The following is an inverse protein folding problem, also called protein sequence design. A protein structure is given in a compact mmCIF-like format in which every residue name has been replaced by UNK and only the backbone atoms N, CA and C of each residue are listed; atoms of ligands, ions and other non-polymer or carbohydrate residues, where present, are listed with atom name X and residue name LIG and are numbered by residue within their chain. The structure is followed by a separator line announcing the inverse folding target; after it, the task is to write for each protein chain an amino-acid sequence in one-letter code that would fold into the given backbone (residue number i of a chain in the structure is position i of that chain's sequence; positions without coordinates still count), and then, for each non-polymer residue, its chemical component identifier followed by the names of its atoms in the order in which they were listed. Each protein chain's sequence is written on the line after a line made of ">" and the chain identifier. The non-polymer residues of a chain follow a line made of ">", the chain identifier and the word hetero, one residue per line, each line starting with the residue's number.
data_IF_603822238904
#
_entry.id   IF_603822238904
#
_cell.length_a   1.000
_cell.length_b   1.000
_cell.length_c   1.000
_cell.angle_alpha   90.00
_cell.angle_beta   90.00
_cell.angle_gamma   90.00
#
_symmetry.space_group_name_H-M   'P 1'
#
loop_
_entity.id
_entity.type
_entity.pdbx_description
1 polymer ?
#
# COMPACT_ATOMS: atom_id res chain seq x y z
N UNK A 1 21.72 -0.66 -11.56
CA UNK A 1 20.79 -1.28 -11.55
C UNK A 1 19.40 -0.97 -10.83
N UNK A 2 18.57 -0.58 -12.29
CA UNK A 2 17.15 -0.23 -12.25
C UNK A 2 16.54 -1.14 -12.10
N UNK A 3 15.87 -1.49 -10.88
CA UNK A 3 14.82 -2.32 -10.45
C UNK A 3 13.18 -1.83 -11.13
N UNK A 4 13.26 -2.97 -12.51
CA UNK A 4 12.28 -2.60 -12.97
C UNK A 4 10.75 -3.51 -12.48
N UNK A 5 10.11 -2.72 -11.42
CA UNK A 5 8.98 -2.79 -11.34
C UNK A 5 7.59 -3.04 -12.07
N UNK A 6 6.59 -4.05 -11.77
CA UNK A 6 5.75 -4.57 -13.14
C UNK A 6 4.57 -3.16 -12.32
N UNK A 7 4.46 -2.70 -12.97
CA UNK A 7 3.29 -1.12 -12.78
C UNK A 7 1.99 -2.23 -12.90
N UNK A 8 0.71 -1.65 -12.03
CA UNK A 8 -0.39 -2.05 -11.69
C UNK A 8 -0.96 -3.03 -13.09
N UNK A 9 -0.82 -2.08 -14.13
CA UNK A 9 -1.63 -2.19 -15.34
C UNK A 9 -0.91 -3.42 -15.76
N UNK A 10 0.23 -3.82 -16.17
CA UNK A 10 1.20 -5.20 -16.23
C UNK A 10 0.19 -6.49 -15.33
N UNK A 11 0.63 -5.92 -14.13
CA UNK A 11 0.03 -7.07 -13.02
C UNK A 11 -1.46 -7.92 -13.75
N UNK A 12 -1.83 -6.70 -14.08
CA UNK A 12 -3.32 -6.97 -14.63
C UNK A 12 -3.78 -7.56 -15.58
N UNK A 13 -2.49 -7.03 -16.76
CA UNK A 13 -2.24 -7.91 -18.25
C UNK A 13 -2.00 -9.10 -18.15
N UNK A 14 -0.83 -9.47 -16.97
CA UNK A 14 -1.15 -10.70 -17.01
C UNK A 14 -1.57 -11.99 -15.95
N UNK A 15 -2.43 -11.10 -15.51
CA UNK A 15 -3.42 -12.13 -14.59
C UNK A 15 -4.57 -12.56 -15.86
N UNK A 16 -4.85 -11.97 -16.77
CA UNK A 16 -5.08 -12.48 -17.79
C UNK A 16 -4.83 -13.85 -18.39
N UNK A 17 -3.60 -14.11 -18.55
CA UNK A 17 -3.22 -15.57 -18.53
C UNK A 17 -3.72 -16.56 -17.64
N UNK A 18 -3.22 -16.11 -16.14
CA UNK A 18 -3.69 -16.92 -15.31
C UNK A 18 -5.44 -17.22 -15.05
N UNK A 19 -6.29 -16.25 -15.50
CA UNK A 19 -7.75 -16.30 -15.76
C UNK A 19 -7.64 -17.59 -17.32
N UNK A 20 -6.92 -17.47 -18.04
CA UNK A 20 -6.88 -18.02 -19.22
C UNK A 20 -6.67 -19.72 -19.14
N UNK A 21 -5.67 -20.01 -18.30
CA UNK A 21 -4.96 -21.14 -17.56
C UNK A 21 -5.72 -21.47 -16.48
N UNK A 22 -6.93 -21.66 -15.80
CA UNK A 22 -7.94 -21.25 -14.90
C UNK A 22 -9.11 -22.03 -15.65
N UNK A 23 -9.73 -21.10 -16.70
CA UNK A 23 -10.77 -21.83 -17.87
C UNK A 23 -10.12 -23.31 -18.45
N UNK A 24 -8.99 -22.85 -18.77
CA UNK A 24 -8.76 -24.41 -19.68
C UNK A 24 -8.30 -25.75 -18.69
N UNK A 25 -8.43 -25.50 -17.26
CA UNK A 25 -8.18 -26.97 -16.29
C UNK A 25 -9.78 -26.77 -15.94
N UNK A 26 -10.58 -25.73 -15.70
CA UNK A 26 -11.67 -25.86 -14.60
C UNK A 26 -13.10 -25.58 -15.82
N UNK A 27 -13.21 -25.59 -17.23
CA UNK A 27 -13.87 -24.78 -17.99
C UNK A 27 -14.48 -23.15 -17.32
N UNK A 28 -15.30 -22.69 -18.08
CA UNK A 28 -15.69 -21.00 -17.75
C UNK A 28 -16.12 -20.89 -16.77
N UNK A 29 -17.10 -21.89 -16.12
CA UNK A 29 -17.85 -21.90 -15.09
C UNK A 29 -17.06 -21.71 -14.25
N UNK A 30 -16.02 -23.13 -13.62
CA UNK A 30 -15.21 -23.03 -12.48
C UNK A 30 -13.94 -22.41 -12.69
N UNK A 31 -13.42 -21.68 -13.28
CA UNK A 31 -12.73 -20.40 -13.14
C UNK A 31 -13.49 -19.56 -12.93
N UNK A 32 -14.49 -18.98 -13.18
CA UNK A 32 -15.53 -17.77 -12.62
C UNK A 32 -15.51 -17.96 -11.05
N UNK A 33 -16.08 -19.57 -10.54
CA UNK A 33 -16.89 -19.64 -9.10
C UNK A 33 -15.59 -19.78 -8.26
N UNK A 34 -14.09 -20.27 -9.36
CA UNK A 34 -13.11 -20.32 -8.44
C UNK A 34 -12.54 -18.89 -7.95
N UNK A 35 -12.32 -17.96 -9.39
CA UNK A 35 -11.97 -16.61 -8.84
C UNK A 35 -12.78 -15.88 -8.34
N UNK A 36 -14.42 -15.86 -7.68
CA UNK A 36 -15.20 -15.23 -7.27
C UNK A 36 -15.28 -15.29 -5.62
N UNK A 37 -14.47 -16.53 -5.23
CA UNK A 37 -13.86 -16.99 -3.98
C UNK A 37 -12.69 -16.92 -3.54
N UNK A 38 -11.76 -16.11 -4.31
CA UNK A 38 -10.48 -15.75 -4.38
C UNK A 38 -10.32 -14.50 -3.94
N UNK A 39 -9.10 -13.85 -2.93
CA UNK A 39 -9.00 -13.15 -2.87
C UNK A 39 -8.03 -12.39 -3.58
N UNK A 40 -8.30 -10.92 -3.23
CA UNK A 40 -7.25 -10.52 -4.33
C UNK A 40 -6.79 -9.06 -3.30
N UNK A 41 -5.46 -9.06 -2.76
CA UNK A 41 -5.31 -8.08 -2.18
C UNK A 41 -4.18 -6.99 -3.18
N UNK A 42 -4.80 -5.79 -3.09
CA UNK A 42 -4.21 -4.70 -3.76
C UNK A 42 -3.74 -3.34 -3.09
N UNK A 43 -2.08 -3.70 -2.88
CA UNK A 43 -1.05 -2.96 -2.09
C UNK A 43 -0.04 -1.79 -3.29
N UNK A 44 -0.87 -0.48 -3.58
CA UNK A 44 -0.58 0.13 -4.72
C UNK A 44 -0.19 1.69 -4.87
N UNK A 45 0.63 2.47 -4.85
CA UNK A 45 0.58 3.77 -5.30
C UNK A 45 1.31 4.93 -4.02
N UNK A 46 2.32 4.01 -3.53
CA UNK A 46 3.47 4.25 -2.77
C UNK A 46 4.22 5.07 -3.96
N UNK A 47 4.60 4.14 -4.34
CA UNK A 47 5.51 4.55 -5.51
C UNK A 47 5.28 5.95 -6.73
N UNK A 48 4.02 5.97 -6.80
CA UNK A 48 4.02 6.94 -7.66
C UNK A 48 3.68 8.33 -6.93
N UNK A 49 3.44 8.46 -5.52
CA UNK A 49 3.70 9.66 -4.56
C UNK A 49 5.35 9.87 -4.21
N UNK A 50 5.41 9.32 -3.96
CA UNK A 50 7.31 8.96 -3.91
C UNK A 50 8.21 9.81 -5.25
N UNK A 51 7.03 9.20 -6.47
CA UNK A 51 7.96 9.78 -7.65
C UNK A 51 7.18 11.44 -7.81
N UNK A 52 6.43 11.61 -7.53
CA UNK A 52 5.63 13.19 -7.29
C UNK A 52 6.71 14.29 -6.67
N UNK A 53 7.34 13.60 -5.45
CA UNK A 53 8.40 14.20 -4.65
C UNK A 53 9.97 14.25 -5.01
N UNK A 54 9.90 13.37 -5.94
CA UNK A 54 11.93 12.99 -6.45
C UNK A 54 12.05 14.50 -6.75
N UNK A 55 13.10 14.21 -6.53
CA UNK A 55 14.01 16.20 -7.38
C UNK A 55 14.25 15.63 -8.63
N UNK A 56 13.62 17.31 -9.12
CA UNK A 56 13.45 16.97 -11.08
C UNK A 56 12.35 16.08 -11.29
N UNK A 57 11.17 15.64 -10.47
CA UNK A 57 10.04 14.55 -10.90
C UNK A 57 9.16 15.55 -12.13
N UNK A 58 9.57 14.68 -13.15
CA UNK A 58 8.24 15.01 -14.37
C UNK A 58 7.38 14.86 -14.60
N UNK A 59 6.70 13.90 -13.53
CA UNK A 59 5.34 14.19 -12.97
C UNK A 59 4.73 15.31 -12.11
N UNK A 60 5.59 15.89 -11.37
CA UNK A 60 5.51 17.33 -10.60
C UNK A 60 5.68 18.74 -11.73
N UNK A 61 6.03 18.38 -12.91
CA UNK A 61 6.32 19.18 -13.71
C UNK A 61 4.82 19.30 -14.75
N UNK A 62 4.42 18.42 -15.38
CA UNK A 62 3.30 18.20 -15.40
C UNK A 62 2.26 18.37 -15.21
N UNK A 63 1.89 18.05 -13.46
CA UNK A 63 0.61 18.02 -13.06
C UNK A 63 0.27 18.74 -11.56
N UNK A 64 0.37 19.16 -10.79
CA UNK A 64 -0.60 19.79 -9.61
C UNK A 64 -0.96 18.63 -9.10
N UNK A 65 -0.58 18.47 -7.62
CA UNK A 65 -1.35 17.15 -6.35
C UNK A 65 -2.54 17.00 -6.91
N UNK A 66 -3.44 17.94 -6.84
CA UNK A 66 -4.48 17.39 -7.14
C UNK A 66 -4.74 16.52 -8.41
N UNK A 67 -4.28 17.41 -9.69
CA UNK A 67 -4.39 16.51 -10.80
C UNK A 67 -3.61 14.94 -10.80
N UNK A 68 -2.85 15.11 -10.20
CA UNK A 68 -1.73 13.89 -10.34
C UNK A 68 -2.97 12.55 -9.33
N UNK A 69 -3.08 12.56 -8.08
CA UNK A 69 -3.76 12.39 -7.18
C UNK A 69 -5.28 11.28 -8.22
N UNK A 70 -5.95 12.82 -8.93
CA UNK A 70 -7.14 12.02 -9.73
C UNK A 70 -7.19 11.31 -10.78
N UNK A 71 -5.85 11.66 -11.25
CA UNK A 71 -5.19 10.54 -12.56
C UNK A 71 -5.23 9.30 -11.68
N UNK A 72 -4.49 8.86 -10.48
CA UNK A 72 -3.73 7.68 -9.92
C UNK A 72 -5.47 7.12 -9.70
N UNK A 73 -6.10 7.55 -8.97
CA UNK A 73 -7.53 7.33 -8.51
C UNK A 73 -8.06 6.91 -9.86
N UNK A 74 -8.56 7.58 -10.74
CA UNK A 74 -9.25 7.23 -12.26
C UNK A 74 -8.15 5.95 -13.23
N UNK A 75 -6.86 5.97 -13.13
CA UNK A 75 -6.72 4.37 -13.51
C UNK A 75 -6.70 3.47 -13.00
N UNK A 76 -6.58 3.77 -11.51
CA UNK A 76 -6.87 2.78 -10.47
C UNK A 76 -8.69 2.14 -10.37
N UNK A 77 -9.71 2.98 -10.74
CA UNK A 77 -10.66 2.53 -11.12
C UNK A 77 -10.73 1.71 -12.50
N UNK A 78 -10.06 2.28 -13.24
CA UNK A 78 -10.54 1.30 -14.77
C UNK A 78 -10.02 0.47 -14.47
N UNK A 79 -8.54 -0.13 -13.76
CA UNK A 79 -7.98 -1.41 -13.35
C UNK A 79 -8.55 -2.47 -12.45
N UNK A 80 -9.32 -1.85 -11.52
CA UNK A 80 -10.07 -2.31 -10.27
C UNK A 80 -11.54 -3.17 -11.51
N UNK A 81 -12.29 -2.31 -11.98
CA UNK A 81 -12.82 -3.09 -12.96
C UNK A 81 -12.46 -3.68 -14.24
N UNK A 82 -11.25 -4.10 -14.81
CA UNK A 82 -11.40 -4.79 -15.43
C UNK A 82 -10.62 -6.26 -14.64
N UNK A 83 -9.94 -5.90 -13.30
CA UNK A 83 -9.82 -6.92 -12.57
C UNK A 83 -11.79 -7.81 -12.52
N UNK A 84 -12.48 -6.99 -11.96
CA UNK A 84 -14.03 -7.29 -11.12
C UNK A 84 -14.55 -8.11 -12.94
N UNK A 85 -14.16 -7.93 -14.26
CA UNK A 85 -14.49 -8.45 -15.68
C UNK A 85 -13.87 -9.53 -15.69
N UNK A 86 -12.68 -9.79 -14.93
CA UNK A 86 -12.17 -10.51 -14.89
C UNK A 86 -12.01 -12.28 -14.03
N UNK A 87 -13.24 -11.87 -12.98
CA UNK A 87 -14.01 -12.76 -12.14
C UNK A 87 -13.83 -12.43 -10.59
N UNK A 88 -13.10 -11.32 -10.40
CA UNK A 88 -12.44 -11.10 -8.75
C UNK A 88 -13.81 -10.28 -8.31
N UNK A 89 -14.17 -11.15 -7.31
CA UNK A 89 -14.79 -10.35 -6.40
C UNK A 89 -14.69 -9.92 -4.81
N UNK A 90 -13.87 -10.51 -4.81
CA UNK A 90 -13.42 -10.49 -2.51
C UNK A 90 -12.25 -9.49 -3.15
N UNK A 91 -12.00 -7.90 -2.65
CA UNK A 91 -11.00 -7.16 -2.85
C UNK A 91 -10.96 -6.96 -1.48
N UNK A 92 -9.06 -6.81 -1.30
CA UNK A 92 -9.00 -5.85 -0.14
C UNK A 92 -7.55 -4.58 -0.52
N UNK A 93 -7.76 -3.78 -0.36
CA UNK A 93 -7.29 -2.64 -0.92
C UNK A 93 -6.68 -1.63 0.30
N UNK A 94 -5.69 -1.57 0.31
CA UNK A 94 -4.67 -0.83 1.59
C UNK A 94 -4.66 0.44 0.88
N UNK A 95 -5.21 1.56 1.61
CA UNK A 95 -4.46 2.87 1.33
C UNK A 95 -3.31 3.26 1.67
N UNK A 96 -2.45 4.45 1.34
CA UNK A 96 -1.17 4.21 1.66
C UNK A 96 -0.73 4.99 2.86
N UNK A 97 0.24 4.22 3.60
CA UNK A 97 0.63 4.63 4.99
C UNK A 97 1.31 6.19 4.85
N UNK A 98 1.76 6.52 6.02
CA UNK A 98 2.31 7.63 6.22
C UNK A 98 3.85 7.82 5.97
N UNK A 99 3.77 8.07 4.12
CA UNK A 99 4.98 7.77 3.76
C UNK A 99 5.90 9.09 4.08
N UNK A 100 5.35 10.22 4.29
CA UNK A 100 6.28 11.39 4.45
C UNK A 100 6.87 11.21 6.03
N UNK A 101 6.52 10.11 6.49
CA UNK A 101 7.84 9.58 7.92
C UNK A 101 8.16 8.87 7.74
N UNK A 102 8.82 8.32 6.16
CA UNK A 102 9.84 7.10 6.03
C UNK A 102 11.35 7.84 5.94
N UNK A 103 12.17 6.96 7.19
CA UNK A 103 13.61 7.64 7.03
C UNK A 103 14.00 8.88 5.76
N UNK A 104 13.76 8.02 4.46
CA UNK A 104 14.21 8.84 2.93
C UNK A 104 13.78 10.01 3.34
N UNK A 105 12.77 10.41 3.65
CA UNK A 105 11.96 11.82 3.47
C UNK A 105 12.74 12.60 4.84
N UNK A 106 12.34 12.13 6.47
CA UNK A 106 13.00 12.55 7.23
C UNK A 106 14.50 12.73 7.43
N UNK A 107 15.23 12.49 6.56
CA UNK A 107 16.78 12.54 6.48
C UNK A 107 17.09 13.85 5.61
N UNK A 108 16.48 14.62 4.91
CA UNK A 108 16.36 15.58 4.39
C UNK A 108 15.73 16.94 5.16
N UNK A 109 15.24 16.47 6.25
CA UNK A 109 14.59 17.60 7.52
C UNK A 109 15.09 17.80 8.47
N UNK A 110 15.81 19.12 9.14
CA UNK A 110 16.88 18.98 9.69
C UNK A 110 16.28 18.24 11.12
N UNK A 111 14.96 18.83 11.55
CA UNK A 111 14.77 18.05 12.67
C UNK A 111 14.44 16.67 12.71
N UNK A 112 14.63 16.14 11.53
CA UNK A 112 14.39 14.64 11.50
C UNK A 112 12.34 14.66 11.20
N UNK A 113 11.72 15.61 11.45
CA UNK A 113 10.54 15.58 11.24
C UNK A 113 10.04 15.10 9.86
N UNK A 114 8.65 14.47 9.93
CA UNK A 114 7.95 13.91 8.65
C UNK A 114 7.59 15.01 7.44
N UNK A 115 7.61 14.84 6.11
CA UNK A 115 7.35 15.77 4.91
C UNK A 115 5.99 15.45 4.96
N UNK A 116 5.47 17.05 5.75
CA UNK A 116 3.96 17.10 5.63
C UNK A 116 2.84 17.70 4.27
N UNK A 117 4.00 17.97 3.44
CA UNK A 117 3.66 17.85 1.90
C UNK A 117 3.07 16.67 1.27
N UNK A 118 3.92 15.50 1.81
CA UNK A 118 4.04 14.42 0.96
C UNK A 118 3.09 13.33 1.72
N UNK A 119 3.15 13.47 3.34
CA UNK A 119 1.65 13.16 3.96
C UNK A 119 0.27 13.73 3.86
N UNK A 120 0.15 15.08 2.94
CA UNK A 120 -1.23 15.91 2.98
C UNK A 120 -1.33 15.17 1.51
N UNK A 121 -0.88 14.78 0.48
CA UNK A 121 -1.20 14.50 -0.59
C UNK A 121 -1.75 13.06 -0.64
N UNK A 122 -0.83 12.28 0.41
CA UNK A 122 -1.26 10.73 0.77
C UNK A 122 -2.76 11.09 1.27
N UNK A 123 -3.23 11.58 2.47
CA UNK A 123 -4.84 11.64 2.61
C UNK A 123 -5.56 11.93 1.80
N UNK A 124 -5.05 12.72 0.54
CA UNK A 124 -6.18 13.12 -0.36
C UNK A 124 -6.19 12.07 -0.96
N UNK A 125 -4.99 11.40 -1.37
CA UNK A 125 -5.57 9.77 -2.26
C UNK A 125 -5.87 9.17 -1.44
N UNK A 126 -5.80 8.69 -0.36
CA UNK A 126 -6.38 7.75 0.51
C UNK A 126 -8.16 8.23 0.54
N UNK A 127 -8.47 9.32 1.01
CA UNK A 127 -9.59 9.99 0.91
C UNK A 127 -10.98 9.62 -0.57
N UNK A 128 -9.60 10.03 -1.29
CA UNK A 128 -10.35 9.87 -2.77
C UNK A 128 -10.61 8.24 -2.94
N UNK A 129 -9.60 7.24 -2.45
CA UNK A 129 -10.02 5.91 -2.62
C UNK A 129 -10.73 5.22 -1.85
N UNK A 130 -11.17 5.62 -0.43
CA UNK A 130 -12.18 5.15 0.28
C UNK A 130 -13.94 5.96 -0.94
N UNK A 131 -13.76 7.06 -1.06
CA UNK A 131 -14.70 7.37 -1.59
C UNK A 131 -14.94 6.58 -2.91
N UNK A 132 -14.00 6.54 -3.71
CA UNK A 132 -14.31 5.38 -4.83
C UNK A 132 -14.47 4.30 -5.24
N UNK A 133 -13.73 3.78 -3.94
CA UNK A 133 -14.66 2.29 -3.23
C UNK A 133 -16.07 2.22 -3.19
N UNK A 134 -16.53 3.29 -2.35
CA UNK A 134 -18.33 3.29 -1.62
C UNK A 134 -18.86 3.10 -3.30
N UNK A 135 -18.86 4.20 -3.80
CA UNK A 135 -18.98 4.41 -5.52
C UNK A 135 -19.23 3.14 -6.44
N UNK A 136 -17.92 2.52 -6.21
CA UNK A 136 -17.97 0.94 -7.11
C UNK A 136 -19.05 -0.02 -6.40
N UNK A 137 -19.09 -0.21 -5.21
CA UNK A 137 -20.22 -0.87 -4.46
C UNK A 137 -21.53 -0.95 -5.15
N UNK A 138 -21.82 0.13 -5.48
CA UNK A 138 -23.15 -0.08 -5.97
C UNK A 138 -23.25 -0.25 -7.94
N UNK A 139 -21.79 0.24 -7.86
CA UNK A 139 -21.66 0.34 -10.25
C UNK A 139 -21.49 -1.52 -10.30
N UNK A 140 -20.71 -2.42 -9.34
CA UNK A 140 -20.27 -3.54 -9.46
C UNK A 140 -20.94 -4.87 -8.17
N UNK A 141 -22.48 -5.55 -9.01
CA UNK A 141 -22.77 -6.16 -8.55
C UNK A 141 -21.72 -7.31 -7.85
N UNK A 142 -22.32 -7.92 -6.84
CA UNK A 142 -21.63 -9.06 -5.84
C UNK A 142 -19.79 -8.67 -5.70
N UNK A 143 -20.14 -7.17 -6.00
CA UNK A 143 -18.33 -6.69 -5.37
C UNK A 143 -18.50 -6.66 -4.06
N UNK A 144 -17.67 -7.31 -3.15
CA UNK A 144 -16.99 -7.18 -1.91
C UNK A 144 -15.96 -6.91 -1.71
N UNK A 145 -15.58 -5.32 -1.30
CA UNK A 145 -14.05 -4.86 -1.03
C UNK A 145 -13.99 -4.50 0.33
N UNK A 146 -12.74 -4.24 1.09
CA UNK A 146 -12.30 -4.12 2.28
C UNK A 146 -11.41 -2.63 2.02
N UNK A 147 -11.51 -2.24 2.77
CA UNK A 147 -10.30 -1.10 2.64
C UNK A 147 -9.42 -0.86 4.09
N UNK A 148 -8.57 -0.92 4.03
CA UNK A 148 -7.02 -0.55 5.07
C UNK A 148 -6.80 0.57 5.15
N UNK A 149 -7.21 1.20 6.14
CA UNK A 149 -6.64 2.70 6.72
C UNK A 149 -5.37 2.44 7.14
N UNK A 150 -4.60 2.19 6.05
CA UNK A 150 -2.84 2.50 6.86
C UNK A 150 -2.71 3.25 6.78
N UNK A 151 -2.99 4.56 6.65
CA UNK A 151 -2.40 6.11 7.34
C UNK A 151 -2.93 6.23 8.43
N UNK A 152 -3.80 5.53 9.01
CA UNK A 152 -4.56 6.06 10.33
C UNK A 152 -4.04 5.18 11.25
N UNK A 153 -4.11 3.37 10.50
CA UNK A 153 -3.25 2.38 11.42
C UNK A 153 -1.67 2.83 11.96
N UNK A 154 -0.94 2.88 11.05
CA UNK A 154 0.56 3.74 11.67
C UNK A 154 0.36 5.16 12.31
N UNK A 155 0.04 5.71 11.96
CA UNK A 155 -0.26 7.20 12.92
C UNK A 155 -0.66 7.26 14.13
N UNK A 156 -1.76 5.80 14.79
CA UNK A 156 -1.87 5.79 15.42
C UNK A 156 -0.62 4.63 16.46
N UNK A 157 -0.25 4.13 15.67
CA UNK A 157 1.18 3.26 16.11
C UNK A 157 2.02 4.01 16.66
N UNK A 158 2.65 5.48 15.93
CA UNK A 158 3.67 6.09 16.58
C UNK A 158 2.91 7.30 17.61
N UNK A 159 1.51 7.67 18.04
CA UNK A 159 1.13 7.96 18.93
C UNK A 159 1.30 7.04 20.55
N UNK A 160 1.08 5.78 20.39
CA UNK A 160 1.12 4.69 21.81
C UNK A 160 2.18 3.35 21.63
N UNK A 161 2.34 3.88 22.61
CA UNK A 161 3.82 3.39 22.90
C UNK A 161 3.17 1.37 23.60
N UNK A 162 2.04 1.50 23.62
CA UNK A 162 1.85 0.17 23.72
C UNK A 162 2.11 -0.91 22.52
N UNK A 163 3.12 -0.67 21.67
CA UNK A 163 2.51 -1.41 20.55
C UNK A 163 4.45 -2.15 20.28
N UNK A 164 4.85 -1.56 21.83
CA UNK A 164 6.09 -2.07 21.60
C UNK A 164 7.61 -1.79 20.70
N UNK A 165 7.37 -0.95 19.85
CA UNK A 165 8.51 -0.26 18.80
C UNK A 165 8.75 0.99 19.74
N UNK A 166 10.32 0.83 20.38
CA UNK A 166 11.33 2.25 20.57
C UNK A 166 11.69 2.74 19.87
N UNK A 167 12.05 2.44 18.48
CA UNK A 167 12.37 3.27 17.55
C UNK A 167 11.55 3.45 16.14
N UNK A 168 11.37 4.44 16.10
CA UNK A 168 10.21 4.74 14.96
C UNK A 168 10.24 5.96 13.52
N UNK A 169 11.67 6.35 13.88
CA UNK A 169 12.25 7.25 13.21
C UNK A 169 13.67 6.71 12.13
N UNK A 170 14.30 5.78 12.73
CA UNK A 170 15.43 5.44 12.18
C UNK A 170 15.71 3.83 11.69
N UNK A 171 16.17 3.87 10.81
CA UNK A 171 16.05 2.57 9.94
C UNK A 171 17.39 1.18 10.41
N UNK A 172 16.57 0.20 10.33
CA UNK A 172 17.30 -0.84 11.07
C UNK A 172 19.02 -1.33 10.34
N UNK A 173 18.96 -1.59 9.02
CA UNK A 173 19.36 -1.51 7.98
C UNK A 173 19.94 0.12 7.29
N UNK A 174 21.21 0.63 7.13
CA UNK A 174 21.62 1.44 6.54
C UNK A 174 22.77 1.98 6.77
N UNK A 175 23.36 3.68 6.49
CA UNK A 175 24.24 3.99 7.02
C UNK A 175 23.51 5.48 6.78
N UNK A 176 24.65 6.41 7.65
CA UNK A 176 24.69 7.91 7.80
C UNK A 176 23.18 8.06 8.89
N UNK A 177 22.74 9.33 8.37
CA UNK A 177 21.59 10.01 8.96
C UNK A 177 20.13 9.18 8.98
N UNK A 178 20.02 9.06 10.39
CA UNK A 178 18.57 8.18 10.50
C UNK A 178 19.09 6.55 9.73
N UNK A 179 20.17 6.27 9.21
CA UNK A 179 20.57 5.23 8.52
C UNK A 179 19.99 5.26 7.40
N UNK A 180 19.61 6.55 6.44
CA UNK A 180 18.95 6.43 5.68
C UNK A 180 19.73 7.13 4.11
N UNK A 181 21.01 7.45 4.40
CA UNK A 181 21.69 7.97 3.30
C UNK A 181 22.32 7.04 2.48
N UNK A 182 22.91 5.78 2.94
CA UNK A 182 23.02 4.95 2.21
C UNK A 182 22.10 3.79 1.95
N UNK A 183 22.03 2.64 0.90
CA UNK A 183 20.99 2.04 0.91
C UNK A 183 21.72 1.07 2.13
N UNK A 184 20.52 -0.34 2.35
CA UNK A 184 20.80 -1.68 2.90
C UNK A 184 21.79 -2.62 2.08
N UNK A 185 22.81 -2.59 1.97
CA UNK A 185 23.88 -2.84 1.06
C UNK A 185 24.95 -3.48 2.10
N UNK A 186 25.84 -4.12 1.22
CA UNK A 186 26.82 -5.11 2.54
C UNK A 186 27.68 -4.71 3.44
N UNK A 187 27.92 -3.26 2.79
CA UNK A 187 28.51 -2.20 4.16
C UNK A 187 28.00 -1.32 4.92
N UNK A 188 26.58 -1.38 4.91
CA UNK A 188 25.58 -1.33 5.86
C UNK A 188 25.54 -1.55 7.13
N UNK A 189 25.06 -0.93 8.61
CA UNK A 189 25.17 -1.51 9.67
C UNK A 189 23.91 -2.01 10.09
N UNK A 190 23.56 -2.59 10.97
CA UNK A 190 22.68 -3.29 11.18
C UNK A 190 21.85 -2.89 12.57
N UNK A 191 20.79 -2.72 13.37
CA UNK A 191 20.54 -2.31 14.69
C UNK A 191 20.02 -3.42 15.08
N UNK A 192 20.61 -3.41 16.57
CA UNK A 192 21.12 -4.45 17.50
C UNK A 192 19.59 -5.71 17.65
N UNK A 193 18.56 -5.35 17.16
CA UNK A 193 16.78 -5.45 17.52
C UNK A 193 15.55 -4.93 16.70
N UNK A 194 15.44 -5.93 16.09
CA UNK A 194 15.02 -5.72 14.26
C UNK A 194 13.36 -5.41 14.54
N UNK A 195 12.70 -6.27 16.25
CA UNK A 195 11.56 -6.29 16.74
C UNK A 195 10.83 -4.95 17.57
N UNK A 196 12.27 -4.04 18.17
CA UNK A 196 11.89 -3.21 18.37
C UNK A 196 12.15 -1.88 17.49
N UNK A 197 12.72 -2.02 16.50
CA UNK A 197 12.78 -0.45 15.25
C UNK A 197 11.36 -1.20 14.33
N UNK A 198 10.83 0.31 13.71
CA UNK A 198 9.39 0.19 13.36
C UNK A 198 9.96 -0.21 11.68
N UNK A 199 11.18 0.62 11.42
CA UNK A 199 11.74 0.43 10.05
C UNK A 199 13.24 -0.64 9.83
N UNK A 200 12.86 -1.40 8.38
CA UNK A 200 14.07 -2.54 7.99
C UNK A 200 14.89 -1.20 7.28
N UNK A 201 14.67 -0.67 6.37
CA UNK A 201 15.47 0.31 5.48
C UNK A 201 15.05 1.79 5.56
N UNK A 202 15.37 2.37 4.56
CA UNK A 202 15.12 3.86 4.55
C UNK A 202 13.45 4.32 4.16
N UNK A 203 13.05 3.30 3.37
CA UNK A 203 11.62 3.07 3.21
C UNK A 203 10.74 2.01 3.75
N UNK A 204 11.00 0.78 3.36
CA UNK A 204 10.56 -0.75 4.38
C UNK A 204 10.25 -0.54 5.90
N UNK A 205 9.53 -1.35 6.18
CA UNK A 205 8.73 -1.42 7.52
C UNK A 205 9.89 -3.26 8.00
N UNK A 206 9.95 -3.37 9.25
CA UNK A 206 10.63 -4.33 9.79
C UNK A 206 9.50 -5.34 9.78
N UNK A 207 9.84 -7.04 9.35
CA UNK A 207 8.85 -7.89 9.83
C UNK A 207 7.81 -8.19 11.36
N UNK A 208 8.41 -7.12 12.40
CA UNK A 208 7.39 -7.07 13.28
C UNK A 208 6.44 -5.94 13.12
N UNK A 209 6.37 -4.84 12.32
CA UNK A 209 6.00 -3.66 12.05
C UNK A 209 4.95 -4.63 10.71
N UNK A 210 5.03 -5.28 9.68
CA UNK A 210 5.20 -5.99 8.72
C UNK A 210 3.65 -6.72 9.14
N UNK A 211 3.95 -8.00 10.39
CA UNK A 211 3.57 -8.81 10.57
C UNK A 211 2.21 -7.93 11.86
N UNK A 212 2.69 -6.92 12.61
CA UNK A 212 1.64 -6.20 12.99
C UNK A 212 0.45 -5.51 12.72
N UNK A 213 0.51 -5.09 11.30
CA UNK A 213 0.01 -4.61 10.52
C UNK A 213 -1.30 -5.82 9.62
N UNK A 214 -0.21 -7.20 9.52
CA UNK A 214 -1.25 -8.12 8.47
C UNK A 214 -1.72 -8.75 9.62
N UNK A 215 -1.91 -8.58 11.10
CA UNK A 215 -2.79 -9.36 11.76
C UNK A 215 -3.90 -8.18 11.66
N UNK A 216 -3.64 -7.03 11.92
CA UNK A 216 -4.78 -5.99 11.44
C UNK A 216 -5.30 -5.65 10.48
N UNK A 217 -4.77 -6.50 9.42
CA UNK A 217 -5.60 -5.74 7.93
C UNK A 217 -6.73 -7.78 7.72
N UNK A 218 -5.83 -8.84 8.50
CA UNK A 218 -6.56 -10.11 8.70
C UNK A 218 -7.55 -9.91 9.60
N UNK A 219 -7.68 -9.94 10.82
CA UNK A 219 -8.64 -10.33 11.68
C UNK A 219 -8.85 -8.77 12.94
N UNK A 220 -7.95 -7.77 12.56
CA UNK A 220 -8.22 -6.45 13.42
C UNK A 220 -9.65 -6.09 13.43
N UNK A 221 -10.21 -5.04 14.00
CA UNK A 221 -10.85 -3.97 14.38
C UNK A 221 -11.77 -3.52 13.14
N UNK A 222 -12.72 -2.87 13.48
CA UNK A 222 -13.72 -1.83 12.07
C UNK A 222 -12.74 -0.42 12.63
N UNK A 223 -11.85 -0.33 13.21
CA UNK A 223 -11.10 0.81 13.28
C UNK A 223 -10.50 1.37 12.77
N UNK A 224 -9.62 0.38 11.48
CA UNK A 224 -8.81 0.62 10.86
C UNK A 224 -9.23 -0.01 9.45
N UNK A 225 -10.42 -1.29 9.38
CA UNK A 225 -10.92 -1.85 8.19
C UNK A 225 -12.43 -1.76 7.80
N UNK A 226 -12.34 -1.12 6.85
CA UNK A 226 -13.69 -0.69 6.09
C UNK A 226 -14.21 -1.35 5.49
N UNK A 227 -15.76 -2.06 5.14
CA UNK A 227 -16.69 -2.17 5.86
C UNK A 227 -16.70 -3.02 7.46
N UNK A 228 -15.09 -3.94 6.46
CA UNK A 228 -14.77 -5.20 7.10
C UNK A 228 -13.54 -5.86 7.11
N UNK A 229 -13.00 -6.76 7.94
CA UNK A 229 -11.40 -7.04 7.83
C UNK A 229 -11.21 -8.52 6.85
N UNK A 230 -10.26 -8.89 6.20
CA UNK A 230 -10.30 -9.96 5.89
C UNK A 230 -10.62 -11.38 5.96
N UNK A 231 -10.75 -11.62 7.22
CA UNK A 231 -11.22 -12.76 7.52
C UNK A 231 -13.13 -12.40 7.59
N UNK A 232 -13.80 -11.66 8.12
CA UNK A 232 -15.37 -11.45 7.55
C UNK A 232 -15.47 -11.29 5.88
N UNK A 233 -14.70 -10.48 5.73
CA UNK A 233 -14.53 -10.44 4.12
C UNK A 233 -14.10 -12.12 2.59
N UNK A 234 -13.70 -13.06 3.72
CA UNK A 234 -13.57 -14.40 3.37
C UNK A 234 -14.54 -15.33 3.57
N UNK A 235 -15.58 -15.21 4.61
CA UNK A 235 -16.73 -15.63 5.43
C UNK A 235 -17.80 -15.24 4.46
N UNK A 236 -18.37 -13.99 3.99
CA UNK A 236 -19.13 -13.92 2.73
C UNK A 236 -18.85 -14.02 1.76
#
# INVERSE_FOLDING_TARGET
>A
MQVQALSLGQQVDYFTMVRDRLVRQLGPSGAQAHLSKSLFPIVIGTNDLFAYFTVGSLVAKLYTPQQYVDRMLSTFKGLFKTLYGLGARKLVVTGVPAIGCCPIQRRTNRTGECNIKLNNMTIKYNDGLKMMLQGLKSELPGMNSAYFDYYGAWVSLFQNETYGFTEIKEACCGLGNLNADVLCIPIARFCPNRKNYFFWDRVHTTEAAASFFSEMLYSGSQQFMVPMNVEQLLAG
#
